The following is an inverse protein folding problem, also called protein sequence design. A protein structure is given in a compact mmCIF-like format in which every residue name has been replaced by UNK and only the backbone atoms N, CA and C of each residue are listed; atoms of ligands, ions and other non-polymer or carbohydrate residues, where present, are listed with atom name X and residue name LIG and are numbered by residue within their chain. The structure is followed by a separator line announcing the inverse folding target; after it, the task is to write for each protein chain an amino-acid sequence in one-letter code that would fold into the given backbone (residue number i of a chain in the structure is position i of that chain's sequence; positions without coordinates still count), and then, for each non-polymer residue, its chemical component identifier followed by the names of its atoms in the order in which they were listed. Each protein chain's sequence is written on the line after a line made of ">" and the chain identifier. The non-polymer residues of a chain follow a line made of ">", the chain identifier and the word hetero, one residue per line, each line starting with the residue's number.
data_IF_474716706496
#
_entry.id   IF_474716706496
#
_cell.length_a   1.000
_cell.length_b   1.000
_cell.length_c   1.000
_cell.angle_alpha   90.00
_cell.angle_beta   90.00
_cell.angle_gamma   90.00
#
_symmetry.space_group_name_H-M   'P 1'
#
loop_
_entity.id
_entity.type
_entity.pdbx_description
1 polymer ?
#
# COMPACT_ATOMS: atom_id res chain seq x y z
N UNK A 1 1.36 20.46 17.22
CA UNK A 1 0.01 19.28 17.97
C UNK A 1 0.16 18.37 16.45
N UNK A 2 0.70 17.59 17.21
CA UNK A 2 0.53 15.95 16.30
C UNK A 2 -0.87 15.42 16.80
N UNK A 3 -1.50 15.66 15.92
CA UNK A 3 -2.55 15.19 15.61
C UNK A 3 -2.98 13.54 15.88
N UNK A 4 -3.03 13.12 17.32
CA UNK A 4 -3.00 12.00 18.31
C UNK A 4 -4.25 11.05 17.45
N UNK A 5 -4.85 11.17 16.27
CA UNK A 5 -5.97 9.89 16.09
C UNK A 5 -4.61 8.75 15.58
N UNK A 6 -5.51 7.39 16.86
CA UNK A 6 -5.03 6.25 16.71
C UNK A 6 -4.34 5.73 15.17
N UNK A 7 -3.19 5.95 14.82
CA UNK A 7 -3.94 4.87 13.68
C UNK A 7 -4.46 3.82 13.97
N UNK A 8 -4.63 2.96 12.35
CA UNK A 8 -5.81 2.14 12.46
C UNK A 8 -5.55 1.02 12.79
N UNK A 9 -3.79 0.62 12.97
CA UNK A 9 -2.94 -0.40 13.51
C UNK A 9 -2.71 -0.07 14.85
N UNK A 10 -3.12 0.17 15.85
CA UNK A 10 -3.48 0.36 16.92
C UNK A 10 -2.88 -1.00 17.62
N UNK A 11 -1.47 -2.03 16.83
CA UNK A 11 -1.90 -3.13 17.60
C UNK A 11 -1.09 -2.86 19.12
N UNK A 12 -0.96 -3.40 20.19
CA UNK A 12 -0.80 -4.24 21.16
C UNK A 12 1.00 -4.90 20.69
N UNK A 13 1.69 -4.58 21.31
CA UNK A 13 3.11 -4.90 21.53
C UNK A 13 2.98 -6.10 20.90
N UNK A 14 3.68 -6.91 19.60
CA UNK A 14 3.87 -8.31 19.20
C UNK A 14 4.83 -9.22 20.07
N UNK A 15 5.52 -8.42 21.29
CA UNK A 15 6.04 -8.86 22.35
C UNK A 15 7.69 -10.08 21.90
N UNK A 16 7.51 -11.14 22.17
CA UNK A 16 8.52 -12.16 21.81
C UNK A 16 8.51 -12.29 20.18
N UNK A 17 7.23 -11.71 19.45
CA UNK A 17 7.40 -11.97 18.14
C UNK A 17 8.20 -11.21 17.62
N UNK A 18 8.03 -9.97 18.15
CA UNK A 18 9.12 -8.46 17.00
C UNK A 18 10.21 -8.67 16.71
N UNK A 19 10.74 -9.48 17.22
CA UNK A 19 12.33 -9.85 16.73
C UNK A 19 12.36 -11.15 16.02
N UNK A 20 11.77 -11.95 15.65
CA UNK A 20 11.85 -12.87 15.16
C UNK A 20 11.30 -12.46 13.84
N UNK A 21 10.24 -11.60 13.52
CA UNK A 21 9.72 -11.04 12.37
C UNK A 21 10.75 -10.02 11.72
N UNK A 22 11.55 -8.99 12.12
CA UNK A 22 11.98 -8.46 11.75
C UNK A 22 13.52 -8.84 11.72
N UNK A 23 13.65 -9.84 11.74
CA UNK A 23 14.79 -10.79 11.12
C UNK A 23 14.49 -11.46 10.05
N UNK A 24 13.28 -11.83 10.00
CA UNK A 24 12.69 -12.35 8.72
C UNK A 24 12.39 -11.30 7.86
N UNK A 25 11.84 -10.13 8.23
CA UNK A 25 12.13 -9.39 7.03
C UNK A 25 12.90 -9.07 6.06
N UNK A 26 14.23 -8.40 7.31
CA UNK A 26 15.89 -8.32 6.89
C UNK A 26 15.93 -9.42 5.65
N UNK A 27 15.92 -11.00 5.76
CA UNK A 27 16.14 -12.17 5.05
C UNK A 27 15.38 -12.02 3.94
N UNK A 28 14.22 -11.80 3.55
CA UNK A 28 13.42 -11.85 2.48
C UNK A 28 13.65 -10.53 1.82
N UNK A 29 14.13 -9.47 2.72
CA UNK A 29 14.32 -8.04 1.60
C UNK A 29 15.95 -8.36 1.14
N UNK A 30 16.57 -9.16 1.48
CA UNK A 30 18.04 -9.16 0.83
C UNK A 30 17.96 -10.00 -0.47
N UNK A 31 16.74 -11.16 -0.35
CA UNK A 31 16.98 -11.87 -0.92
C UNK A 31 16.17 -12.03 -2.56
N UNK A 32 16.97 -11.93 -3.52
CA UNK A 32 16.96 -11.35 -5.10
C UNK A 32 15.78 -12.33 -5.83
N UNK A 33 15.76 -13.87 -5.60
CA UNK A 33 15.00 -14.77 -6.46
C UNK A 33 14.57 -15.83 -4.78
N UNK A 34 13.64 -16.34 -5.70
CA UNK A 34 12.60 -16.42 -7.02
C UNK A 34 12.07 -14.59 -6.86
N UNK A 35 11.54 -14.62 -7.94
CA UNK A 35 10.80 -13.04 -8.19
C UNK A 35 10.18 -12.78 -9.74
N UNK A 36 8.96 -12.05 -9.07
CA UNK A 36 8.09 -11.43 -10.01
C UNK A 36 8.11 -10.07 -10.04
N UNK A 37 8.41 -9.60 -11.52
CA UNK A 37 9.10 -8.05 -12.03
C UNK A 37 7.54 -7.75 -12.75
N UNK A 38 6.58 -8.13 -12.85
CA UNK A 38 5.36 -7.79 -13.86
C UNK A 38 5.52 -6.70 -14.83
N UNK A 39 7.06 -6.85 -15.48
CA UNK A 39 7.56 -6.32 -16.52
C UNK A 39 6.86 -6.56 -18.34
N UNK A 40 6.17 -5.05 -18.40
CA UNK A 40 5.97 -5.55 -20.02
C UNK A 40 7.05 -5.17 -20.78
N UNK A 41 7.55 -6.00 -21.39
CA UNK A 41 8.83 -5.71 -22.18
C UNK A 41 8.12 -5.78 -23.42
N UNK A 42 8.96 -3.95 -24.26
CA UNK A 42 8.07 -3.34 -25.27
C UNK A 42 9.08 -3.64 -26.86
N UNK A 43 9.78 -4.12 -26.68
CA UNK A 43 11.04 -4.63 -27.53
C UNK A 43 12.07 -5.87 -27.13
N UNK A 44 12.81 -6.68 -27.84
CA UNK A 44 13.77 -7.91 -27.90
C UNK A 44 14.85 -7.23 -27.29
N UNK A 45 14.93 -5.67 -26.92
CA UNK A 45 16.14 -5.02 -26.13
C UNK A 45 16.07 -5.13 -24.56
N UNK A 46 14.75 -5.19 -24.26
CA UNK A 46 13.56 -4.66 -22.74
C UNK A 46 13.53 -6.12 -22.36
N UNK A 47 14.61 -7.35 -22.52
CA UNK A 47 14.26 -8.51 -21.98
C UNK A 47 14.76 -8.86 -20.73
N UNK A 48 15.81 -7.74 -20.06
CA UNK A 48 16.76 -7.49 -18.64
C UNK A 48 15.74 -7.29 -18.05
N UNK A 49 15.41 -8.58 -17.22
CA UNK A 49 14.19 -7.80 -16.39
C UNK A 49 14.63 -8.33 -14.55
N UNK A 50 15.85 -7.94 -14.63
CA UNK A 50 16.65 -8.28 -13.10
C UNK A 50 15.88 -7.67 -11.90
N UNK A 51 15.32 -8.52 -10.93
CA UNK A 51 14.23 -7.40 -10.10
C UNK A 51 15.17 -6.37 -9.44
N UNK A 52 16.40 -6.11 -8.94
CA UNK A 52 17.12 -5.41 -8.63
C UNK A 52 18.07 -4.30 -9.47
N UNK A 53 17.79 -4.45 -10.51
CA UNK A 53 18.10 -3.36 -11.70
C UNK A 53 17.00 -2.60 -12.04
N UNK A 54 15.75 -3.33 -12.05
CA UNK A 54 14.60 -2.68 -12.74
C UNK A 54 13.89 -1.52 -11.52
N UNK A 55 14.06 -2.24 -10.06
CA UNK A 55 13.37 -1.84 -8.91
C UNK A 55 14.11 -1.64 -7.55
N UNK A 56 15.18 -0.24 -7.88
CA UNK A 56 16.26 -0.57 -6.54
C UNK A 56 15.78 -0.46 -5.34
N UNK A 57 14.42 0.26 -5.62
CA UNK A 57 13.55 0.52 -4.00
C UNK A 57 13.30 -0.88 -3.66
N UNK A 58 12.49 -1.37 -4.53
CA UNK A 58 11.56 -2.19 -4.08
C UNK A 58 11.77 -3.84 -4.60
N UNK A 59 13.35 -3.94 -4.80
CA UNK A 59 13.69 -5.46 -5.11
C UNK A 59 13.38 -6.22 -3.83
N UNK A 60 13.63 -7.47 -3.83
CA UNK A 60 13.79 -8.66 -2.85
C UNK A 60 12.03 -8.92 -2.69
N UNK A 61 11.85 -10.10 -1.72
CA UNK A 61 10.68 -10.56 -0.97
C UNK A 61 10.23 -11.32 -3.00
N UNK A 62 8.88 -11.62 -3.10
CA UNK A 62 8.48 -12.22 -4.42
C UNK A 62 7.85 -11.37 -5.68
N UNK A 63 7.76 -10.36 -5.26
CA UNK A 63 7.51 -8.89 -6.16
C UNK A 63 7.52 -7.74 -5.56
N UNK A 64 7.10 -6.65 -6.46
CA UNK A 64 7.56 -5.13 -5.84
C UNK A 64 6.82 -4.53 -4.60
N UNK A 65 5.44 -5.00 -4.94
CA UNK A 65 4.31 -4.77 -3.32
C UNK A 65 4.72 -5.21 -2.74
N UNK A 66 5.30 -6.57 -2.61
CA UNK A 66 5.60 -7.54 -1.60
C UNK A 66 6.57 -6.86 -0.54
N UNK A 67 7.67 -6.11 -1.36
CA UNK A 67 9.15 -5.76 -1.00
C UNK A 67 8.25 -4.22 0.09
N UNK A 68 7.37 -3.66 -0.95
CA UNK A 68 6.70 -2.52 -0.02
C UNK A 68 6.25 -2.60 1.00
N UNK A 69 5.34 -4.11 0.83
CA UNK A 69 4.58 -4.38 2.47
C UNK A 69 5.94 -4.83 3.17
N UNK A 70 6.78 -5.10 3.13
CA UNK A 70 8.01 -5.58 4.31
C UNK A 70 8.96 -4.41 4.60
N UNK A 71 8.85 -3.23 3.91
CA UNK A 71 9.17 -2.28 4.34
C UNK A 71 8.49 -1.32 4.91
N UNK A 72 7.46 -1.13 4.89
CA UNK A 72 6.08 -0.90 5.71
C UNK A 72 6.56 -1.20 6.73
N UNK A 73 6.49 -2.98 7.27
CA UNK A 73 6.44 -3.34 8.26
C UNK A 73 7.52 -3.25 9.29
N UNK A 74 8.78 -3.30 8.20
CA UNK A 74 9.77 -2.95 8.89
C UNK A 74 9.99 -1.60 9.52
N UNK A 75 9.21 -0.48 9.16
CA UNK A 75 9.18 1.19 9.71
C UNK A 75 8.07 0.80 10.81
N UNK A 76 6.96 0.11 10.97
CA UNK A 76 6.50 -0.37 12.38
C UNK A 76 7.26 -1.05 13.13
N UNK A 77 7.56 -1.75 12.95
CA UNK A 77 8.41 -2.72 14.08
C UNK A 77 9.92 -1.86 14.53
N UNK A 78 10.47 -0.87 14.12
CA UNK A 78 11.62 -0.42 14.21
C UNK A 78 10.78 1.00 15.28
N UNK A 79 9.52 1.45 15.18
CA UNK A 79 9.10 2.63 15.73
C UNK A 79 8.28 1.98 16.79
N UNK A 80 7.66 0.69 16.88
CA UNK A 80 6.66 0.48 17.63
C UNK A 80 7.63 -0.68 18.94
N UNK A 81 8.21 -0.95 18.29
CA UNK A 81 9.06 -2.53 18.99
C UNK A 81 10.55 -2.34 19.55
N UNK A 82 10.77 -3.10 20.93
CA UNK A 82 12.48 -3.32 21.08
C UNK A 82 12.66 -4.57 20.83
N UNK A 83 13.80 -4.26 19.88
CA UNK A 83 14.78 -5.04 18.46
C UNK A 83 15.64 -4.75 19.49
N UNK A 84 16.62 -6.05 19.26
CA UNK A 84 18.23 -6.34 19.16
C UNK A 84 18.66 -5.13 18.86
N UNK A 85 20.24 -4.21 19.11
CA UNK A 85 20.72 -3.53 17.92
C UNK A 85 21.23 -3.63 16.91
N UNK A 86 21.59 -5.29 16.84
CA UNK A 86 21.86 -5.71 15.27
C UNK A 86 20.54 -5.86 14.79
N UNK A 87 19.71 -6.38 14.67
CA UNK A 87 18.06 -6.34 14.18
C UNK A 87 18.45 -5.27 13.92
N UNK A 88 17.54 -4.03 14.56
CA UNK A 88 17.54 -2.54 14.35
C UNK A 88 18.36 -2.15 13.21
N UNK A 89 19.84 -2.13 13.21
CA UNK A 89 21.14 -1.79 12.74
C UNK A 89 21.07 -2.63 11.53
N UNK A 90 20.32 -3.39 11.00
CA UNK A 90 20.49 -4.58 9.96
C UNK A 90 19.30 -3.82 8.89
N UNK A 91 17.95 -3.60 9.52
CA UNK A 91 16.72 -3.07 9.06
C UNK A 91 16.97 -1.15 8.37
N UNK A 92 17.66 -0.78 9.17
CA UNK A 92 17.73 0.62 9.18
C UNK A 92 18.78 0.69 7.89
N UNK A 93 20.08 -0.23 7.67
CA UNK A 93 21.24 -0.22 6.87
C UNK A 93 20.33 -0.55 5.34
N UNK A 94 19.57 -1.50 5.37
CA UNK A 94 18.39 -1.96 3.95
C UNK A 94 17.32 -0.84 3.90
N UNK A 95 16.66 0.10 4.59
CA UNK A 95 15.80 0.74 4.09
C UNK A 95 16.96 2.55 3.75
N UNK A 96 17.71 2.76 4.12
CA UNK A 96 18.69 4.06 3.66
C UNK A 96 19.05 3.56 2.40
N UNK A 97 19.96 1.92 1.89
CA UNK A 97 19.94 1.46 1.05
C UNK A 97 18.97 1.81 -0.05
N UNK A 98 17.63 1.21 0.09
CA UNK A 98 16.26 1.57 -0.44
C UNK A 98 15.86 2.59 -0.87
N UNK A 99 16.10 3.94 0.15
CA UNK A 99 15.16 4.86 0.10
C UNK A 99 16.71 6.04 -0.67
N UNK A 100 17.51 6.01 -1.06
CA UNK A 100 18.24 6.99 -1.57
C UNK A 100 17.57 7.14 -2.65
N UNK A 101 18.12 8.52 -3.61
CA UNK A 101 17.32 9.20 -4.48
C UNK A 101 17.28 8.96 -5.66
N UNK A 102 18.92 7.78 -5.87
CA UNK A 102 19.34 7.47 -7.13
C UNK A 102 18.13 6.06 -7.56
N UNK A 103 18.12 5.26 -6.23
CA UNK A 103 16.58 4.15 -6.45
C UNK A 103 15.37 4.42 -6.24
N UNK A 104 15.02 5.48 -5.50
CA UNK A 104 13.31 6.40 -6.03
C UNK A 104 13.59 6.57 -7.12
N UNK A 105 14.56 7.25 -7.64
CA UNK A 105 14.44 7.90 -8.87
C UNK A 105 13.96 6.80 -10.00
N UNK A 106 14.61 5.76 -10.09
CA UNK A 106 14.12 4.49 -10.94
C UNK A 106 12.99 4.30 -10.59
N UNK A 107 12.72 4.26 -9.67
CA UNK A 107 10.92 3.97 -9.33
C UNK A 107 10.20 5.27 -10.23
N UNK A 108 10.52 6.04 -10.22
CA UNK A 108 9.94 7.52 -10.55
C UNK A 108 9.67 7.29 -12.25
N UNK A 109 10.73 6.99 -12.32
CA UNK A 109 11.08 6.69 -14.18
C UNK A 109 10.54 5.70 -14.44
N UNK A 110 10.67 4.12 -13.86
CA UNK A 110 9.32 3.02 -14.07
C UNK A 110 7.96 3.89 -14.19
N UNK A 111 7.72 4.39 -13.52
CA UNK A 111 6.21 4.60 -13.27
C UNK A 111 5.72 5.29 -14.19
N UNK A 112 6.47 6.92 -14.27
CA UNK A 112 6.02 7.29 -15.84
C UNK A 112 5.45 6.60 -16.60
N UNK A 113 6.24 5.83 -17.15
CA UNK A 113 6.84 4.77 -18.67
C UNK A 113 5.42 3.42 -17.76
N UNK A 114 5.18 3.40 -17.00
CA UNK A 114 4.35 2.30 -16.98
C UNK A 114 3.22 2.73 -15.93
N UNK A 115 2.36 3.65 -16.11
CA UNK A 115 0.90 3.99 -14.91
C UNK A 115 0.31 2.74 -14.23
N UNK A 116 0.23 2.14 -14.99
CA UNK A 116 -0.92 0.85 -14.86
C UNK A 116 -0.24 0.19 -13.97
N UNK A 117 1.50 -0.01 -14.02
CA UNK A 117 2.40 -0.88 -12.98
C UNK A 117 1.95 -0.60 -11.82
N UNK A 118 1.46 -1.61 -10.91
CA UNK A 118 1.54 -2.26 -9.04
C UNK A 118 -0.09 -1.39 -8.79
N UNK A 119 -1.25 -0.87 -10.48
CA UNK A 119 -2.23 0.24 -9.81
C UNK A 119 -3.72 -1.39 -9.40
N UNK A 120 -4.30 -0.96 -8.47
CA UNK A 120 -4.37 0.11 -7.22
C UNK A 120 -3.17 -0.62 -6.38
N UNK A 121 -3.12 -1.65 -5.79
CA UNK A 121 -2.58 -2.21 -4.72
C UNK A 121 -1.26 -1.75 -4.13
N UNK A 122 -0.04 -1.88 -5.27
CA UNK A 122 1.36 -1.59 -4.51
C UNK A 122 1.02 -0.32 -4.69
N UNK A 123 0.24 0.48 -5.14
CA UNK A 123 0.15 1.87 -4.86
C UNK A 123 -0.36 2.45 -3.99
N UNK A 124 -1.08 1.65 -3.74
CA UNK A 124 -1.80 1.92 -2.33
C UNK A 124 -0.99 1.83 -0.88
N UNK A 125 0.13 0.46 -0.73
CA UNK A 125 0.96 0.39 0.14
C UNK A 125 2.22 1.16 -0.22
N UNK A 126 2.65 1.78 -1.26
CA UNK A 126 3.60 2.62 -1.43
C UNK A 126 3.27 4.14 -0.59
N UNK A 127 1.88 4.87 -0.72
CA UNK A 127 1.94 5.84 -0.21
C UNK A 127 1.91 5.42 1.74
N UNK A 128 0.68 4.29 1.74
CA UNK A 128 1.58 3.71 3.28
C UNK A 128 2.61 3.27 3.88
N UNK A 129 3.77 3.83 2.96
CA UNK A 129 5.32 3.70 3.01
C UNK A 129 5.99 4.60 3.51
N UNK A 130 5.05 5.57 2.17
CA UNK A 130 5.56 6.78 2.60
C UNK A 130 4.95 8.09 3.56
N UNK A 131 4.16 7.38 3.77
CA UNK A 131 3.23 8.56 5.25
C UNK A 131 4.27 7.91 6.40
N UNK A 132 4.26 6.53 6.42
CA UNK A 132 4.80 5.68 7.76
C UNK A 132 6.76 6.27 7.92
N UNK A 133 7.18 6.38 7.01
CA UNK A 133 8.58 6.90 6.51
C UNK A 133 8.56 8.39 7.26
N UNK A 134 8.06 9.09 6.65
CA UNK A 134 7.98 10.16 6.71
C UNK A 134 9.13 11.09 6.45
N UNK A 135 9.64 10.29 5.14
CA UNK A 135 10.79 10.85 4.42
C UNK A 135 10.29 11.44 2.98
N UNK A 136 10.95 12.98 3.03
CA UNK A 136 10.58 14.23 1.78
C UNK A 136 10.92 13.01 0.20
N UNK A 137 12.33 12.21 0.23
CA UNK A 137 12.62 11.70 -0.51
C UNK A 137 11.53 10.83 -1.25
N UNK A 138 10.22 10.47 -0.68
CA UNK A 138 9.15 9.95 -1.28
C UNK A 138 8.03 10.64 -2.12
N UNK A 139 7.96 12.27 -1.58
CA UNK A 139 7.14 12.79 -2.42
C UNK A 139 7.20 13.36 -3.58
N UNK A 140 7.62 12.70 -4.50
CA UNK A 140 7.97 12.56 -6.33
C UNK A 140 7.26 11.12 -6.29
N UNK A 141 7.52 10.47 -5.65
CA UNK A 141 6.65 9.30 -5.83
C UNK A 141 5.32 9.08 -5.43
N UNK A 142 5.36 9.86 -4.34
CA UNK A 142 3.55 10.18 -3.97
C UNK A 142 3.11 11.47 -5.05
N UNK A 143 3.32 12.55 -5.27
CA UNK A 143 2.49 12.96 -6.38
C UNK A 143 2.49 12.80 -7.54
N UNK A 144 3.08 11.22 -8.20
CA UNK A 144 2.92 10.95 -9.58
C UNK A 144 1.78 9.92 -8.63
N UNK A 145 1.99 8.91 -7.95
CA UNK A 145 1.10 8.44 -7.77
C UNK A 145 -0.39 8.67 -7.47
N UNK A 146 -0.40 9.87 -6.98
CA UNK A 146 -1.85 10.72 -6.95
C UNK A 146 -2.32 10.84 -8.03
N UNK A 147 -1.11 11.21 -9.42
CA UNK A 147 -1.99 11.54 -10.61
C UNK A 147 -2.43 10.67 -11.17
N UNK A 148 -1.68 9.39 -10.74
CA UNK A 148 -2.76 7.97 -11.43
C UNK A 148 -3.52 7.36 -11.23
N UNK A 149 -3.70 7.56 -9.45
CA UNK A 149 -4.83 7.04 -9.06
C UNK A 149 -5.60 8.03 -8.99
N UNK A 150 -5.89 9.59 -9.58
CA UNK A 150 -6.45 10.42 -9.78
C UNK A 150 -7.37 9.79 -11.02
N UNK A 151 -6.12 9.42 -11.81
CA UNK A 151 -6.87 9.39 -13.15
C UNK A 151 -7.74 7.74 -13.47
N UNK A 152 -7.55 6.72 -12.43
CA UNK A 152 -8.01 5.47 -12.23
C UNK A 152 -9.24 5.52 -11.74
N UNK A 153 -9.73 6.22 -10.65
CA UNK A 153 -10.85 6.31 -10.11
C UNK A 153 -11.49 7.00 -10.60
N UNK A 154 -10.81 8.09 -11.67
CA UNK A 154 -12.28 9.14 -12.49
C UNK A 154 -12.73 7.72 -13.84
N UNK A 155 -12.07 6.52 -14.27
CA UNK A 155 -12.16 5.71 -14.82
C UNK A 155 -12.66 4.68 -14.29
N UNK A 156 -13.42 4.43 -13.21
CA UNK A 156 -13.67 3.00 -12.53
C UNK A 156 -15.08 3.68 -12.88
N UNK A 157 -15.58 2.68 -13.31
CA UNK A 157 -17.83 2.35 -14.18
C UNK A 157 -18.14 1.24 -13.00
N UNK A 158 -16.92 0.04 -12.19
CA UNK A 158 -17.22 -0.56 -11.35
C UNK A 158 -16.84 -1.00 -10.58
N UNK A 159 -17.04 -1.35 -9.50
CA UNK A 159 -15.63 -1.54 -8.30
C UNK A 159 -15.10 -2.80 -7.97
N UNK A 160 -13.96 -3.28 -7.88
CA UNK A 160 -13.75 -4.45 -7.79
C UNK A 160 -13.83 -5.09 -6.93
N UNK A 161 -14.80 -6.24 -6.80
CA UNK A 161 -15.75 -7.10 -5.45
C UNK A 161 -14.45 -8.40 -4.72
N UNK A 162 -13.49 -8.99 -5.72
CA UNK A 162 -12.67 -9.99 -5.01
C UNK A 162 -11.95 -9.89 -4.10
N UNK A 163 -11.92 -10.69 -3.28
CA UNK A 163 -10.93 -10.92 -1.89
C UNK A 163 -9.50 -10.64 -1.83
N UNK A 164 -8.83 -9.83 -3.04
CA UNK A 164 -7.26 -9.94 -3.58
C UNK A 164 -7.00 -8.95 -3.50
N UNK A 165 -5.82 -8.73 -3.82
CA UNK A 165 -5.41 -7.37 -4.33
C UNK A 165 -5.71 -5.94 -4.90
N UNK A 166 -6.80 -6.35 -6.69
CA UNK A 166 -7.14 -5.47 -6.52
C UNK A 166 -8.79 -5.12 -5.94
N UNK A 167 -8.81 -5.37 -5.03
CA UNK A 167 -10.29 -5.27 -4.13
C UNK A 167 -10.55 -3.73 -4.00
N UNK A 168 -11.27 -2.71 -4.80
CA UNK A 168 -11.49 -1.52 -4.93
C UNK A 168 -12.02 -0.72 -3.52
N UNK A 169 -12.37 -1.45 -2.33
CA UNK A 169 -12.79 -0.58 -1.56
C UNK A 169 -11.64 -0.87 -0.56
N UNK A 170 -11.00 -1.78 -0.39
CA UNK A 170 -9.45 -1.97 0.82
C UNK A 170 -7.87 -1.10 0.14
N UNK A 171 -8.47 -0.52 -1.48
CA UNK A 171 -7.27 0.35 -1.60
C UNK A 171 -7.74 1.70 -2.05
N UNK A 172 -8.63 1.88 -2.10
CA UNK A 172 -9.38 3.12 -1.80
C UNK A 172 -9.62 3.97 -0.02
N UNK A 173 -9.43 2.48 0.51
CA UNK A 173 -9.56 3.16 1.95
C UNK A 173 -7.96 3.31 2.24
N UNK A 174 -6.90 2.02 1.87
CA UNK A 174 -5.60 2.27 2.47
C UNK A 174 -5.15 3.85 1.89
N UNK A 175 -5.37 3.62 0.69
CA UNK A 175 -4.81 5.74 0.00
C UNK A 175 -5.78 7.03 0.89
N UNK A 176 -7.34 6.47 1.08
CA UNK A 176 -7.61 7.48 2.11
C UNK A 176 -7.04 8.05 3.02
N UNK A 177 -6.58 6.89 4.49
CA UNK A 177 -5.83 7.26 5.27
C UNK A 177 -4.31 7.62 5.61
N UNK A 178 -3.79 7.08 4.17
CA UNK A 178 -2.20 7.70 3.57
C UNK A 178 -2.51 8.92 3.04
N UNK A 179 -3.75 9.62 2.45
CA UNK A 179 -3.80 11.10 1.97
C UNK A 179 -4.04 11.65 3.06
N UNK A 180 -5.25 11.46 3.95
CA UNK A 180 -5.30 12.40 5.37
C UNK A 180 -4.34 12.44 6.63
N UNK A 181 -3.74 11.83 6.37
CA UNK A 181 -2.16 11.31 7.65
C UNK A 181 -1.35 12.48 6.85
N UNK A 182 -0.96 12.14 5.44
CA UNK A 182 -0.04 13.52 4.53
C UNK A 182 -0.42 14.87 4.33
N UNK A 183 -1.57 15.02 4.94
CA UNK A 183 -2.11 16.54 4.41
C UNK A 183 -2.65 16.86 2.89
N UNK A 184 -2.81 15.43 2.14
CA UNK A 184 -3.04 15.67 0.91
C UNK A 184 -4.51 16.08 0.66
N UNK A 185 -5.32 17.03 1.33
CA UNK A 185 -6.81 17.46 0.94
C UNK A 185 -7.41 16.89 0.09
N UNK A 186 -6.97 17.65 -1.45
CA UNK A 186 -7.79 17.20 -2.67
C UNK A 186 -7.94 16.03 -3.57
N UNK A 187 -6.64 15.13 -2.46
CA UNK A 187 -6.65 13.31 -2.73
C UNK A 187 -7.39 12.96 -2.22
N UNK A 188 -7.83 12.87 -0.79
CA UNK A 188 -8.57 12.63 -0.12
C UNK A 188 -10.04 12.61 -0.53
N UNK A 189 -10.56 14.07 -0.84
CA UNK A 189 -11.56 14.31 -1.63
C UNK A 189 -12.27 13.38 -2.97
N UNK A 190 -11.33 13.58 -3.25
CA UNK A 190 -11.29 12.67 -4.94
C UNK A 190 -11.54 11.14 -4.42
N UNK A 191 -11.11 10.69 -3.30
CA UNK A 191 -10.47 9.23 -3.01
C UNK A 191 -12.55 8.94 -2.03
N UNK A 192 -12.91 9.95 -1.48
CA UNK A 192 -13.93 9.70 -0.68
C UNK A 192 -15.16 10.02 -1.72
N UNK A 193 -14.91 10.79 -2.68
CA UNK A 193 -16.17 11.00 -3.69
C UNK A 193 -15.95 9.78 -4.69
N UNK A 194 -14.73 9.13 -4.70
CA UNK A 194 -14.70 7.73 -5.58
C UNK A 194 -16.08 6.67 -4.59
N UNK A 195 -15.10 6.61 -3.20
CA UNK A 195 -16.04 5.65 -2.59
C UNK A 195 -17.68 5.75 -2.09
N UNK A 196 -18.16 6.48 -2.26
CA UNK A 196 -19.73 7.44 -2.26
C UNK A 196 -19.96 7.25 -3.23
N UNK A 197 -19.62 7.29 -4.60
CA UNK A 197 -20.22 7.13 -5.89
C UNK A 197 -20.17 5.53 -6.01
N UNK A 198 -19.62 4.67 -5.89
CA UNK A 198 -19.12 2.91 -6.12
C UNK A 198 -19.93 2.36 -5.17
N UNK A 199 -19.81 2.97 -3.44
CA UNK A 199 -20.54 2.14 -2.59
C UNK A 199 -21.89 2.31 -1.74
N UNK A 200 -22.38 4.09 -2.54
CA UNK A 200 -23.32 4.13 -1.09
C UNK A 200 -24.66 3.68 -1.80
N UNK A 201 -24.48 3.29 -2.84
CA UNK A 201 -26.07 2.53 -3.67
C UNK A 201 -25.99 1.16 -3.19
N UNK A 202 -25.15 0.47 -2.43
CA UNK A 202 -24.98 -0.89 -2.33
C UNK A 202 -25.93 -1.24 -1.42
N UNK A 203 -26.75 -2.65 -1.29
CA UNK A 203 -27.94 -2.84 -0.51
C UNK A 203 -27.62 -4.52 -0.61
N UNK A 204 -28.56 -4.78 0.44
CA UNK A 204 -28.20 -7.17 0.39
C UNK A 204 -27.33 -7.74 -0.20
N UNK A 205 -26.17 -7.07 0.70
CA UNK A 205 -24.69 -7.41 0.33
C UNK A 205 -24.71 -9.36 0.32
N UNK A 206 -24.11 -10.23 -0.57
CA UNK A 206 -24.37 -11.33 -0.71
C UNK A 206 -23.15 -11.86 -0.06
N UNK A 207 -23.19 -12.08 1.68
CA UNK A 207 -22.08 -12.64 2.39
C UNK A 207 -22.22 -13.82 1.84
N UNK A 208 -22.57 -14.70 1.94
CA UNK A 208 -23.08 -16.47 1.39
C UNK A 208 -21.86 -16.63 0.29
N UNK A 209 -21.62 -15.50 -0.74
CA UNK A 209 -20.61 -15.67 -1.66
C UNK A 209 -19.46 -15.09 -1.78
N UNK A 210 -19.18 -14.64 -0.20
CA UNK A 210 -17.79 -13.59 -0.52
C UNK A 210 -16.51 -13.62 -0.39
N UNK A 211 -16.28 -15.45 0.17
CA UNK A 211 -15.59 -16.10 0.64
C UNK A 211 -15.18 -16.99 -0.51
N UNK A 212 -13.96 -16.67 -1.86
CA UNK A 212 -13.39 -18.03 -2.15
C UNK A 212 -12.28 -18.62 -1.89
N UNK A 213 -11.60 -19.46 -2.28
CA UNK A 213 -10.49 -20.61 -1.59
C UNK A 213 -9.37 -19.47 -1.87
N UNK A 214 -9.20 -18.31 -2.93
CA UNK A 214 -8.19 -17.40 -2.77
C UNK A 214 -8.22 -16.16 -1.68
N UNK A 215 -9.38 -15.69 -1.36
CA UNK A 215 -9.45 -14.58 -0.96
C UNK A 215 -9.04 -14.40 0.21
N UNK A 216 -8.28 -13.22 0.80
CA UNK A 216 -7.53 -13.01 2.36
C UNK A 216 -7.93 -11.75 2.62
N UNK A 217 -9.32 -11.05 1.66
CA UNK A 217 -9.76 -9.93 2.32
C UNK A 217 -11.91 -10.22 2.44
N UNK A 218 -12.06 -10.10 3.00
CA UNK A 218 -13.52 -9.69 3.43
C UNK A 218 -14.17 -8.46 2.30
N UNK A 219 -14.94 -8.36 0.99
CA UNK A 219 -14.80 -7.23 0.49
C UNK A 219 -15.93 -6.41 1.27
N UNK A 220 -17.27 -7.25 2.26
CA UNK A 220 -18.22 -6.61 2.70
C UNK A 220 -17.67 -5.47 3.65
N UNK A 221 -16.49 -6.49 4.58
CA UNK A 221 -15.79 -5.33 5.80
C UNK A 221 -14.84 -4.48 5.25
N UNK A 222 -14.28 -4.52 3.97
CA UNK A 222 -13.16 -3.52 3.25
C UNK A 222 -14.29 -2.79 3.14
N UNK A 223 -15.37 -2.56 2.67
CA UNK A 223 -16.33 -1.61 2.03
C UNK A 223 -17.33 -1.08 3.68
N UNK A 224 -17.60 -1.58 4.28
CA UNK A 224 -17.76 -1.32 5.36
C UNK A 224 -16.83 -0.13 6.02
N UNK A 225 -15.40 -0.67 6.20
CA UNK A 225 -14.20 0.14 6.61
C UNK A 225 -14.14 1.29 6.21
N UNK A 226 -14.03 1.48 4.40
CA UNK A 226 -14.20 2.51 3.29
C UNK A 226 -15.31 3.62 3.66
N UNK A 227 -16.66 2.71 4.12
CA UNK A 227 -17.38 3.68 4.13
C UNK A 227 -17.67 4.37 5.62
N UNK A 228 -17.00 3.92 6.79
CA UNK A 228 -17.26 3.82 8.01
C UNK A 228 -16.28 5.36 8.03
N UNK A 229 -15.31 5.51 7.55
CA UNK A 229 -14.27 6.43 7.28
C UNK A 229 -14.28 8.30 6.29
N UNK A 230 -15.32 7.59 5.55
CA UNK A 230 -16.05 8.79 4.22
C UNK A 230 -17.64 9.02 5.32
N UNK A 231 -17.85 8.82 5.50
CA UNK A 231 -19.59 8.87 6.13
C UNK A 231 -19.25 9.37 7.51
N UNK A 232 -20.45 10.41 7.62
CA UNK A 232 -20.76 10.60 9.89
C UNK A 232 -21.06 9.42 9.81
N UNK A 233 -21.84 9.03 11.61
CA UNK A 233 -21.84 8.40 12.21
C UNK A 233 -23.35 7.74 11.96
N UNK A 234 -24.12 9.13 11.50
CA UNK A 234 -25.68 8.98 11.31
C UNK A 234 -25.68 8.15 9.98
N UNK A 235 -25.42 8.67 8.96
CA UNK A 235 -25.26 8.12 7.77
C UNK A 235 -24.38 6.60 7.59
N UNK A 236 -23.42 6.87 8.27
CA UNK A 236 -22.71 5.19 8.05
C UNK A 236 -23.87 4.15 8.64
N UNK A 237 -24.60 4.03 9.76
CA UNK A 237 -25.73 3.48 10.34
C UNK A 237 -26.84 3.45 9.72
N UNK A 238 -27.29 4.45 8.96
CA UNK A 238 -28.55 4.06 8.18
C UNK A 238 -27.68 3.16 7.01
N UNK A 239 -26.68 3.47 6.51
CA UNK A 239 -26.55 2.66 4.76
C UNK A 239 -26.03 1.26 5.71
N UNK A 240 -25.62 1.22 6.77
CA UNK A 240 -25.57 -0.48 7.82
C UNK A 240 -26.62 -1.51 7.63
N UNK A 241 -28.04 -0.79 7.39
CA UNK A 241 -29.30 -1.14 7.47
C UNK A 241 -29.87 -1.87 6.08
#
# INVERSE_FOLDING_TARGET
>A
MTDSTPGLFATGSLGQFAEKWARGIADVLEQEFPAVNMHISTSADDCDVRPRTQHPSFWGCFDWHSSVHMQYSAVCLLSEEKLSSETSTRLHNILEQRWDKQSLQAEYDYLVNDPSFEQPYGRAWLLQLARRSGREEFLPLVELTEKHIMNWVSALSQPIRHGMHYNTAFNLFLMLDAAQAMGRGRFADVLADAARNLFLGDRNYPVEWELSGSDFLSNALCEMLLLSRVLDKAEFSAWLE
#
